data_IF_492850331362
#
_entry.id   IF_492850331362
#
_cell.length_a   1.000
_cell.length_b   1.000
_cell.length_c   1.000
_cell.angle_alpha   90.00
_cell.angle_beta   90.00
_cell.angle_gamma   90.00
#
_symmetry.space_group_name_H-M   'P 1'
#
loop_
_entity.id
_entity.type
_entity.pdbx_description
1 polymer ?
#
# COMPACT_ATOMS: atom_id res chain seq x y z
N UNK A 1 -36.78 -12.68 3.48
CA UNK A 1 -35.48 -12.38 3.64
C UNK A 1 -35.05 -10.33 4.66
N UNK A 2 -35.01 -10.64 5.82
CA UNK A 2 -34.81 -9.96 7.01
C UNK A 2 -33.02 -8.58 6.14
N UNK A 3 -33.65 -7.37 5.96
CA UNK A 3 -33.29 -6.47 5.39
C UNK A 3 -32.50 -5.94 6.45
N UNK A 4 -32.17 -6.30 7.82
CA UNK A 4 -31.23 -5.85 9.29
C UNK A 4 -30.15 -6.96 9.28
N UNK A 5 -30.28 -8.15 8.49
CA UNK A 5 -28.78 -8.61 8.73
C UNK A 5 -27.77 -8.67 7.30
N UNK A 6 -28.01 -7.33 7.02
CA UNK A 6 -26.81 -6.92 5.99
C UNK A 6 -25.43 -6.12 6.61
N UNK A 7 -25.94 -5.53 7.90
CA UNK A 7 -25.43 -4.08 8.88
C UNK A 7 -23.93 -4.60 9.74
N UNK A 8 -23.62 -5.78 9.42
CA UNK A 8 -22.68 -6.09 10.48
C UNK A 8 -21.20 -5.87 11.13
N UNK A 9 -20.34 -5.71 9.87
CA UNK A 9 -18.97 -5.69 9.97
C UNK A 9 -18.81 -3.86 9.56
N UNK A 10 -19.11 -3.29 8.64
CA UNK A 10 -19.60 -2.05 8.43
C UNK A 10 -19.93 -1.09 9.64
N UNK A 11 -21.22 -1.50 10.27
CA UNK A 11 -21.37 -1.17 11.33
C UNK A 11 -20.73 -1.22 12.76
N UNK A 12 -20.06 -1.89 12.89
CA UNK A 12 -18.81 -2.35 13.74
C UNK A 12 -17.89 -1.30 13.70
N UNK A 13 -17.54 -1.42 12.19
CA UNK A 13 -16.48 -0.24 11.80
C UNK A 13 -16.93 1.20 12.00
N UNK A 14 -18.27 1.58 11.86
CA UNK A 14 -19.30 2.41 11.86
C UNK A 14 -19.33 3.28 13.21
N UNK A 15 -19.08 2.33 14.03
CA UNK A 15 -19.57 3.04 15.40
C UNK A 15 -18.19 2.79 15.92
N UNK A 16 -16.92 1.89 15.73
CA UNK A 16 -16.36 2.27 16.64
C UNK A 16 -14.95 3.50 16.22
N UNK A 17 -15.10 3.59 14.71
CA UNK A 17 -14.38 4.44 14.39
C UNK A 17 -15.24 6.05 14.49
N UNK A 18 -16.75 5.72 14.42
CA UNK A 18 -17.70 7.37 15.26
C UNK A 18 -17.66 7.53 16.07
N UNK A 19 -16.57 6.59 17.29
CA UNK A 19 -16.39 7.08 18.44
C UNK A 19 -15.04 7.93 18.67
N UNK A 20 -14.24 7.33 17.83
CA UNK A 20 -12.82 8.24 17.96
C UNK A 20 -12.83 9.42 17.00
N UNK A 21 -13.25 9.06 15.86
CA UNK A 21 -13.08 10.15 14.70
C UNK A 21 -14.01 10.72 14.57
N UNK A 22 -14.07 12.08 14.83
CA UNK A 22 -15.69 12.94 15.23
C UNK A 22 -15.09 14.18 13.94
N UNK A 23 -14.25 14.49 13.39
CA UNK A 23 -13.88 15.22 12.14
C UNK A 23 -13.43 14.85 11.30
N UNK A 24 -13.96 15.70 10.16
CA UNK A 24 -13.33 15.29 8.49
C UNK A 24 -11.55 15.39 8.52
N UNK A 25 -10.98 16.21 9.29
CA UNK A 25 -9.53 16.24 8.81
C UNK A 25 -9.15 14.90 9.97
N UNK A 26 -9.70 14.33 11.08
CA UNK A 26 -9.45 13.28 11.48
C UNK A 26 -9.87 12.00 10.99
N UNK A 27 -10.99 11.92 9.92
CA UNK A 27 -10.98 10.80 9.02
C UNK A 27 -9.37 11.02 7.92
N UNK A 28 -9.37 11.63 7.20
CA UNK A 28 -8.22 12.06 6.71
C UNK A 28 -7.00 11.52 7.29
N UNK A 29 -6.75 12.35 8.51
CA UNK A 29 -5.38 11.71 9.19
C UNK A 29 -5.70 10.61 9.45
N UNK A 30 -6.50 9.61 10.00
CA UNK A 30 -6.25 8.22 10.03
C UNK A 30 -6.16 7.58 9.05
N UNK A 31 -7.21 7.98 7.78
CA UNK A 31 -6.24 7.28 6.69
C UNK A 31 -5.12 7.29 5.86
N UNK A 32 -4.64 8.49 6.19
CA UNK A 32 -3.03 8.77 6.33
C UNK A 32 -1.73 8.10 7.19
N UNK A 33 -2.34 7.93 8.30
CA UNK A 33 -1.59 7.26 9.09
C UNK A 33 -2.01 5.88 9.10
N UNK A 34 -2.72 5.19 8.14
CA UNK A 34 -3.42 3.82 7.96
C UNK A 34 -2.28 3.62 7.16
N UNK A 35 -2.19 4.53 6.16
CA UNK A 35 -1.70 4.71 4.98
C UNK A 35 0.09 4.11 5.30
N UNK A 36 0.86 5.01 5.83
CA UNK A 36 1.94 4.48 6.83
C UNK A 36 1.67 3.60 6.97
N UNK A 37 1.26 3.09 7.87
CA UNK A 37 1.20 1.82 8.78
C UNK A 37 1.52 0.40 7.95
N UNK A 38 0.79 0.59 6.62
CA UNK A 38 1.11 -0.16 5.65
C UNK A 38 1.70 -0.55 4.50
N UNK A 39 3.23 -0.59 4.71
CA UNK A 39 4.29 -0.13 4.15
C UNK A 39 4.76 -1.08 3.57
N UNK A 40 4.36 -2.32 3.85
CA UNK A 40 4.70 -3.88 2.82
C UNK A 40 5.15 -3.79 0.93
N UNK A 41 4.00 -3.15 0.87
CA UNK A 41 3.76 -2.90 -0.79
C UNK A 41 2.38 -1.93 -0.91
N UNK A 42 2.47 -1.09 -1.89
CA UNK A 42 1.28 -0.15 -2.40
C UNK A 42 0.41 -0.42 -2.85
N UNK A 43 -0.15 -2.10 -3.65
CA UNK A 43 -1.07 -2.32 -3.86
C UNK A 43 -2.01 -2.81 -3.09
N UNK A 44 -0.92 -3.81 -1.95
CA UNK A 44 -2.04 -4.08 -0.42
C UNK A 44 -2.14 -2.83 0.26
N UNK A 45 -1.28 -1.66 0.09
CA UNK A 45 -2.10 -0.54 0.77
C UNK A 45 -3.09 0.38 0.37
N UNK A 46 -2.94 -0.03 -0.69
CA UNK A 46 -4.11 0.92 -1.55
C UNK A 46 -5.33 0.46 -1.80
N UNK A 47 -5.45 -1.15 -1.86
CA UNK A 47 -6.68 -2.06 -1.47
C UNK A 47 -7.32 -2.14 0.01
N UNK A 48 -6.51 -2.29 1.09
CA UNK A 48 -6.77 -2.21 2.14
C UNK A 48 -7.12 -1.05 3.09
N UNK A 49 -6.69 0.04 2.83
CA UNK A 49 -6.62 1.71 3.41
C UNK A 49 -7.69 1.78 2.57
N UNK A 50 -8.07 1.78 1.15
CA UNK A 50 -9.47 2.30 0.97
C UNK A 50 -10.57 1.46 0.92
N UNK A 51 -11.02 0.26 1.36
CA UNK A 51 -11.49 -0.87 1.82
C UNK A 51 -11.90 -0.61 3.11
N UNK A 52 -10.87 -0.17 4.21
CA UNK A 52 -11.21 0.08 5.71
C UNK A 52 -11.84 1.67 5.59
N UNK A 53 -11.16 2.49 4.87
CA UNK A 53 -11.54 3.73 5.34
C UNK A 53 -12.53 4.13 4.50
N UNK A 54 -13.01 3.66 3.72
CA UNK A 54 -14.24 4.69 2.91
C UNK A 54 -15.88 4.46 3.65
N UNK A 55 -15.92 3.74 4.65
CA UNK A 55 -16.86 3.51 4.89
C UNK A 55 -16.89 5.20 5.81
N UNK A 56 -15.86 5.35 6.53
CA UNK A 56 -15.53 6.17 7.59
C UNK A 56 -15.75 7.57 6.50
N UNK A 57 -14.73 7.62 5.53
CA UNK A 57 -14.19 9.28 4.93
C UNK A 57 -16.20 9.63 4.52
N UNK A 58 -16.77 8.75 3.98
CA UNK A 58 -18.36 8.71 3.31
C UNK A 58 -19.00 9.30 4.55
N UNK A 59 -18.78 8.37 5.34
CA UNK A 59 -19.67 8.85 6.94
C UNK A 59 -18.99 10.85 7.50
N UNK A 60 -18.06 10.80 6.81
CA UNK A 60 -17.37 12.67 6.82
C UNK A 60 -17.53 13.53 5.77
N UNK A 61 -18.34 13.03 4.80
CA UNK A 61 -18.34 13.47 3.43
C UNK A 61 -17.31 13.99 2.89
N UNK A 62 -16.15 13.25 3.09
CA UNK A 62 -15.00 13.21 2.27
C UNK A 62 -15.11 12.78 0.61
N UNK A 63 -14.62 13.40 -0.28
CA UNK A 63 -14.89 13.01 -1.82
C UNK A 63 -14.16 11.58 -2.02
N UNK A 64 -14.86 11.04 -2.84
CA UNK A 64 -13.94 9.74 -3.23
C UNK A 64 -12.72 10.05 -3.88
N UNK A 65 -12.74 11.44 -4.63
CA UNK A 65 -11.40 11.86 -5.25
C UNK A 65 -10.51 12.24 -4.38
N UNK A 66 -11.00 12.21 -3.11
CA UNK A 66 -9.98 13.00 -1.83
C UNK A 66 -8.87 11.80 -1.37
N UNK A 67 -10.02 10.70 -1.36
CA UNK A 67 -9.85 9.53 -0.35
C UNK A 67 -8.97 8.76 -1.30
N UNK A 68 -9.53 8.72 -2.70
CA UNK A 68 -8.03 8.22 -3.56
C UNK A 68 -6.73 8.84 -3.56
N UNK A 69 -6.88 9.76 -3.64
CA UNK A 69 -5.63 10.79 -3.41
C UNK A 69 -4.73 10.52 -2.02
N UNK A 70 -5.55 10.02 -1.04
CA UNK A 70 -4.71 10.17 0.07
C UNK A 70 -4.11 9.00 0.08
N UNK A 71 -5.05 8.28 -0.36
CA UNK A 71 -4.43 6.38 -0.46
C UNK A 71 -3.10 6.28 -1.46
N UNK A 72 -3.18 7.39 -2.55
CA UNK A 72 -2.09 6.90 -3.41
C UNK A 72 -0.53 7.84 -2.97
N UNK A 73 -1.06 9.09 -2.89
CA UNK A 73 0.14 9.69 -1.87
C UNK A 73 0.68 8.75 -0.60
N UNK A 74 -0.03 7.71 0.03
CA UNK A 74 0.43 7.25 0.70
C UNK A 74 1.13 6.05 0.46
N UNK A 75 0.45 5.08 -0.11
CA UNK A 75 0.92 3.91 -0.88
C UNK A 75 2.55 3.70 -1.33
N UNK A 76 2.68 4.54 -2.80
CA UNK A 76 3.95 4.30 -3.16
C UNK A 76 5.07 5.24 -2.57
N UNK A 77 4.88 6.55 -1.98
CA UNK A 77 5.66 7.07 -1.50
C UNK A 77 6.65 6.30 0.13
N UNK A 78 5.67 6.35 0.63
CA UNK A 78 6.18 5.27 1.56
C UNK A 78 6.52 3.58 1.74
N UNK A 79 5.91 3.35 0.39
CA UNK A 79 7.13 1.81 0.70
C UNK A 79 8.14 2.09 -0.26
N UNK A 80 8.59 2.80 -1.03
CA UNK A 80 9.82 3.42 -1.25
C UNK A 80 10.93 4.22 -0.43
N UNK A 81 10.41 4.58 0.67
CA UNK A 81 11.53 5.13 1.69
C UNK A 81 11.18 3.89 3.25
N UNK A 82 10.46 2.86 2.88
CA UNK A 82 10.42 1.89 3.87
C UNK A 82 11.53 0.86 3.96
N UNK A 83 12.42 0.53 4.40
CA UNK A 83 13.17 -0.90 4.63
C UNK A 83 12.77 -1.93 4.05
N UNK A 84 11.85 -1.90 4.77
CA UNK A 84 11.27 -3.77 4.78
C UNK A 84 9.53 -3.54 3.67
N UNK A 85 10.03 -3.35 2.52
CA UNK A 85 8.97 -3.10 1.55
C UNK A 85 9.33 -3.66 0.36
N UNK A 86 8.10 -4.23 -0.32
CA UNK A 86 8.21 -4.57 -1.99
C UNK A 86 9.44 -3.96 -2.96
N UNK A 87 9.52 -2.54 -2.71
CA UNK A 87 10.24 -1.70 -3.51
C UNK A 87 11.88 -2.15 -3.08
N UNK A 88 11.73 -1.90 -1.55
CA UNK A 88 13.18 -1.99 -1.07
C UNK A 88 14.07 -3.32 -1.35
N UNK A 89 13.25 -4.34 -1.78
CA UNK A 89 13.53 -5.16 -2.15
C UNK A 89 13.88 -5.75 -3.88
N UNK A 90 13.01 -4.96 -4.78
CA UNK A 90 12.81 -4.73 -6.19
C UNK A 90 14.55 -4.08 -6.30
N UNK A 91 14.51 -2.85 -5.41
CA UNK A 91 15.70 -2.02 -6.04
C UNK A 91 17.29 -2.43 -5.40
N UNK A 92 17.26 -3.00 -4.32
CA UNK A 92 18.36 -4.28 -3.79
C UNK A 92 19.24 -5.13 -4.78
N UNK A 93 17.44 -5.78 -5.39
CA UNK A 93 18.17 -6.78 -6.65
C UNK A 93 18.81 -6.40 -8.04
N UNK A 94 18.70 -4.86 -8.07
CA UNK A 94 19.02 -4.00 -9.22
C UNK A 94 20.69 -4.03 -9.15
N UNK A 95 21.09 -4.02 -8.06
CA UNK A 95 22.69 -3.27 -7.66
C UNK A 95 23.72 -5.02 -7.77
N UNK A 96 24.39 -5.15 -8.72
CA UNK A 96 25.02 -5.93 -8.98
C UNK A 96 26.63 -5.79 -8.27
N UNK A 97 27.15 -6.46 -7.42
CA UNK A 97 28.53 -6.43 -6.76
C UNK A 97 29.24 -5.44 -5.58
N UNK A 98 27.96 -5.04 -5.33
CA UNK A 98 27.78 -4.35 -4.07
C UNK A 98 26.58 -4.41 -2.96
N UNK A 99 26.67 -3.92 -1.60
CA UNK A 99 25.75 -3.86 -0.56
C UNK A 99 24.48 -3.21 -0.88
N UNK A 100 23.37 -3.74 -1.92
CA UNK A 100 22.17 -2.73 -2.27
C UNK A 100 21.19 -2.43 -1.50
N UNK A 101 21.30 -3.07 -0.50
CA UNK A 101 20.41 -2.53 0.91
C UNK A 101 21.17 -1.40 1.76
N UNK A 102 22.26 -1.81 2.13
CA UNK A 102 23.07 -0.28 2.34
C UNK A 102 23.00 0.89 1.52
N UNK A 103 23.11 0.84 0.38
CA UNK A 103 22.86 1.77 -0.58
C UNK A 103 21.41 2.57 -0.88
N UNK A 104 20.30 1.46 -0.49
CA UNK A 104 18.95 2.10 -0.33
C UNK A 104 18.30 2.63 0.70
N UNK A 105 18.85 2.19 1.61
CA UNK A 105 18.95 2.74 3.43
C UNK A 105 19.62 4.45 2.82
N UNK A 106 20.72 4.56 2.51
CA UNK A 106 21.82 5.66 2.24
C UNK A 106 20.91 6.54 1.16
N UNK A 107 20.03 6.29 0.32
CA UNK A 107 18.93 6.99 -0.62
C UNK A 107 18.14 7.85 -0.16
N UNK A 108 17.50 6.96 0.88
CA UNK A 108 15.84 7.25 1.31
C UNK A 108 15.96 8.91 1.93
N UNK A 109 17.17 9.68 2.82
CA UNK A 109 16.96 10.84 3.29
C UNK A 109 16.99 11.98 1.45
N UNK A 110 17.29 11.11 0.07
CA UNK A 110 17.77 11.95 -1.03
C UNK A 110 16.41 11.71 -1.48
N UNK A 111 15.34 10.79 -1.14
CA UNK A 111 14.19 10.58 -1.77
C UNK A 111 13.00 11.83 -2.01
N UNK A 112 13.23 13.31 -2.29
CA UNK A 112 12.50 14.35 -1.74
C UNK A 112 11.21 13.96 -2.90
N UNK A 113 11.23 13.50 -3.56
CA UNK A 113 9.79 13.01 -3.53
C UNK A 113 9.22 12.88 -2.97
N UNK A 114 9.10 11.61 -2.20
CA UNK A 114 8.62 11.13 -0.91
C UNK A 114 8.44 11.35 0.25
N UNK A 115 9.35 12.23 0.37
CA UNK A 115 9.08 13.66 1.98
C UNK A 115 8.34 14.20 1.68
N UNK A 116 8.47 14.99 0.64
CA UNK A 116 7.56 15.95 0.06
C UNK A 116 6.22 16.08 0.15
N UNK A 117 5.77 14.57 -0.49
CA UNK A 117 4.77 14.15 -0.54
C UNK A 117 3.69 13.85 0.59
N UNK A 118 4.45 13.67 1.18
CA UNK A 118 4.01 13.09 2.65
C UNK A 118 3.59 14.60 3.17
N UNK A 119 4.88 15.27 3.38
CA UNK A 119 4.50 17.03 3.94
C UNK A 119 3.37 17.52 3.36
N UNK A 120 3.65 17.76 2.36
CA UNK A 120 2.44 18.22 1.41
C UNK A 120 0.87 18.31 1.89
N UNK A 121 1.16 16.99 1.45
CA UNK A 121 -0.22 16.14 1.92
C UNK A 121 -1.06 16.08 3.61
N UNK A 122 0.01 15.99 4.56
CA UNK A 122 -0.35 16.23 5.73
C UNK A 122 -0.87 17.95 5.23
N UNK A 123 0.08 18.58 5.49
CA UNK A 123 -0.56 20.02 5.36
C UNK A 123 -1.67 20.45 4.77
N UNK A 124 -1.62 20.22 2.88
CA UNK A 124 -3.06 19.84 2.85
C UNK A 124 -4.29 19.78 3.55
N UNK A 125 -4.00 18.43 3.93
CA UNK A 125 -4.84 18.07 5.21
C UNK A 125 -5.57 19.31 6.27
N UNK A 126 -4.26 19.30 7.14
CA UNK A 126 -4.61 20.03 8.46
C UNK A 126 -5.00 21.50 7.99
N UNK A 127 -4.27 22.25 6.84
CA UNK A 127 -4.84 23.85 6.48
C UNK A 127 -6.12 23.39 5.46
N UNK A 128 -6.71 22.14 5.79
CA UNK A 128 -7.66 22.19 4.59
C UNK A 128 -7.82 23.06 3.54
N UNK A 129 -7.10 23.16 3.03
CA UNK A 129 -6.28 23.85 1.01
C UNK A 129 -6.87 22.49 0.44
N UNK A 130 -7.66 23.09 -0.25
CA UNK A 130 -8.55 22.04 -1.45
C UNK A 130 -8.05 23.15 -2.74
N UNK A 131 -7.53 22.57 -3.80
CA UNK A 131 -7.39 23.56 -5.31
C UNK A 131 -7.50 22.55 -6.04
N UNK A 132 -7.83 23.14 -7.17
CA UNK A 132 -8.35 22.80 -8.83
C UNK A 132 -9.61 22.44 -8.59
N UNK A 133 -9.75 20.91 -9.32
CA UNK A 133 -10.49 20.12 -9.42
C UNK A 133 -11.11 19.23 -8.15
N UNK A 134 -9.86 19.21 -7.43
CA UNK A 134 -10.08 18.93 -5.86
C UNK A 134 -11.31 19.40 -5.17
N UNK A 135 -11.05 20.99 -5.34
CA UNK A 135 -11.91 21.64 -4.40
C UNK A 135 -13.34 21.65 -4.76
N UNK A 136 -13.33 21.42 -6.10
CA UNK A 136 -15.00 20.79 -6.79
C UNK A 136 -15.38 19.84 -6.09
N UNK A 137 -14.72 18.56 -6.22
CA UNK A 137 -15.29 17.37 -5.65
C UNK A 137 -15.62 17.62 -4.02
N UNK A 138 -14.82 18.32 -3.29
CA UNK A 138 -14.47 18.18 -1.89
C UNK A 138 -16.49 19.40 -1.48
N UNK A 139 -16.40 20.10 -2.22
CA UNK A 139 -17.56 21.45 -2.47
C UNK A 139 -18.46 20.57 -2.46
N UNK A 140 -18.93 19.33 -3.60
CA UNK A 140 -19.86 18.80 -3.82
C UNK A 140 -20.09 17.40 -2.49
N UNK A 141 -18.92 17.05 -2.15
CA UNK A 141 -18.96 16.20 -1.04
C UNK A 141 -19.33 16.75 0.26
N UNK A 142 -19.10 18.10 0.57
CA UNK A 142 -20.14 18.83 1.53
C UNK A 142 -21.19 18.44 1.44
N UNK A 143 -21.65 18.73 -0.14
CA UNK A 143 -23.35 18.77 0.21
C UNK A 143 -24.00 17.15 -0.11
N UNK A 144 -22.91 16.71 0.45
CA UNK A 144 -23.57 15.32 0.15
C UNK A 144 -23.05 14.33 -1.67
N UNK A 145 -22.53 15.04 -2.14
CA UNK A 145 -22.28 14.13 -3.35
C UNK A 145 -21.33 13.32 -3.70
N UNK A 146 -20.61 12.77 -3.27
CA UNK A 146 -19.24 12.08 -2.55
C UNK A 146 -18.70 11.85 -3.69
N UNK A 147 -19.45 11.54 -5.17
CA UNK A 147 -18.77 11.30 -6.51
C UNK A 147 -18.48 12.69 -7.65
N UNK A 148 -19.21 13.64 -7.67
CA UNK A 148 -19.11 14.46 -8.21
C UNK A 148 -19.23 14.59 -10.05
N UNK A 149 -19.14 13.16 -10.16
CA UNK A 149 -18.90 12.77 -11.98
C UNK A 149 -20.52 11.88 -11.85
N UNK A 150 -21.16 11.70 -13.27
CA UNK A 150 -22.46 10.40 -13.38
C UNK A 150 -21.70 9.29 -13.00
N UNK A 151 -20.43 9.21 -14.30
CA UNK A 151 -20.58 7.62 -14.07
C UNK A 151 -20.45 7.11 -12.40
N UNK A 152 -20.41 7.41 -11.19
CA UNK A 152 -20.24 6.74 -10.18
C UNK A 152 -19.58 5.40 -9.59
N UNK A 153 -18.22 5.60 -10.11
CA UNK A 153 -17.55 4.33 -9.99
C UNK A 153 -17.48 3.84 -9.23
N UNK A 154 -17.53 2.04 -9.35
CA UNK A 154 -17.94 1.52 -8.19
C UNK A 154 -19.30 2.22 -6.90
N UNK A 155 -20.01 2.21 -7.48
CA UNK A 155 -21.59 2.83 -6.32
C UNK A 155 -21.89 1.60 -5.92
N UNK A 156 -22.23 1.23 -7.20
CA UNK A 156 -22.56 -0.50 -7.09
C UNK A 156 -21.66 -1.85 -6.79
N UNK A 157 -20.31 -1.33 -6.40
CA UNK A 157 -19.20 -2.60 -5.99
C UNK A 157 -20.47 -2.68 -4.21
N UNK A 158 -20.71 -3.77 -4.38
CA UNK A 158 -21.90 -4.84 -3.57
C UNK A 158 -20.83 -4.63 -2.19
N UNK A 159 -20.93 -3.56 -1.25
CA UNK A 159 -20.63 -4.15 -0.11
C UNK A 159 -20.94 -5.47 0.10
N UNK A 160 -19.93 -6.83 -0.08
CA UNK A 160 -20.08 -7.73 0.61
C UNK A 160 -19.91 -7.89 2.10
N UNK A 161 -21.67 -7.54 2.42
CA UNK A 161 -21.78 -6.82 3.74
C UNK A 161 -21.79 -8.92 4.79
N UNK A 162 -20.04 -8.73 5.19
CA UNK A 162 -19.39 -10.03 6.08
C UNK A 162 -20.35 -9.91 7.13
N UNK A 163 -21.16 -11.04 7.16
CA UNK A 163 -21.96 -11.03 8.73
C UNK A 163 -21.48 -11.80 9.99
N UNK A 164 -20.36 -10.34 10.51
CA UNK A 164 -19.66 -10.91 11.35
C UNK A 164 -19.59 -9.88 12.62
N UNK A 165 -19.28 -9.81 13.61
CA UNK A 165 -18.84 -9.45 15.06
C UNK A 165 -17.49 -9.03 14.88
N UNK A 166 -17.45 -8.59 13.82
CA UNK A 166 -15.92 -7.69 13.41
C UNK A 166 -15.38 -6.97 15.12
N UNK A 167 -13.72 -7.19 15.28
CA UNK A 167 -13.41 -6.11 16.19
C UNK A 167 -11.95 -5.57 15.65
N UNK A 168 -11.62 -4.18 15.77
CA UNK A 168 -10.64 -3.74 15.18
C UNK A 168 -9.45 -4.66 15.40
N UNK A 169 -9.12 -5.71 16.31
CA UNK A 169 -8.19 -6.96 16.41
C UNK A 169 -8.60 -7.85 15.12
N UNK A 170 -9.69 -7.92 14.48
CA UNK A 170 -9.44 -8.81 13.60
C UNK A 170 -9.10 -7.88 12.06
N UNK A 171 -8.85 -6.93 12.16
CA UNK A 171 -8.17 -6.27 11.27
C UNK A 171 -6.98 -6.23 11.56
N UNK A 172 -6.30 -5.26 12.62
CA UNK A 172 -4.92 -5.12 13.12
C UNK A 172 -4.11 -6.84 13.13
N UNK A 173 -4.92 -7.76 13.27
CA UNK A 173 -3.65 -9.00 13.56
C UNK A 173 -3.49 -9.76 12.50
N UNK A 174 -4.12 -9.93 11.23
CA UNK A 174 -3.86 -10.04 9.63
C UNK A 174 -2.48 -9.35 9.61
N UNK A 175 -3.04 -7.70 9.60
CA UNK A 175 -1.89 -7.06 9.42
C UNK A 175 -0.52 -7.22 10.53
N UNK A 176 0.11 -6.86 11.28
CA UNK A 176 1.02 -7.47 12.05
C UNK A 176 1.42 -8.58 11.92
N UNK A 177 0.26 -9.61 11.33
CA UNK A 177 1.29 -11.17 11.43
C UNK A 177 1.78 -11.22 10.08
N UNK A 178 0.97 -10.51 8.87
CA UNK A 178 2.02 -10.63 8.01
C UNK A 178 3.87 -9.87 8.08
N UNK A 179 3.12 -8.53 8.40
CA UNK A 179 4.76 -8.05 9.01
C UNK A 179 5.88 -8.42 9.25
N UNK A 180 4.89 -9.52 10.65
CA UNK A 180 6.21 -10.03 11.65
C UNK A 180 6.40 -11.64 10.59
N UNK A 181 5.53 -12.47 9.77
CA UNK A 181 5.77 -12.75 9.01
C UNK A 181 6.86 -12.83 7.50
N UNK A 182 6.51 -11.54 7.08
CA UNK A 182 7.58 -11.08 5.96
C UNK A 182 9.02 -11.00 6.48
N UNK A 183 9.20 -10.36 7.95
CA UNK A 183 10.46 -10.37 7.87
C UNK A 183 10.87 -11.39 8.75
N UNK A 184 10.54 -12.15 9.30
CA UNK A 184 10.90 -13.75 9.30
C UNK A 184 11.15 -14.67 8.30
N UNK A 185 10.88 -14.26 7.07
CA UNK A 185 10.42 -14.54 5.66
C UNK A 185 12.10 -14.05 5.47
N UNK A 186 12.34 -12.87 5.18
CA UNK A 186 13.07 -12.12 4.88
C UNK A 186 14.80 -12.87 5.57
N UNK A 187 14.55 -12.86 6.67
CA UNK A 187 15.63 -13.21 7.35
C UNK A 187 16.23 -14.61 7.24
N UNK A 188 15.11 -15.45 6.90
CA UNK A 188 14.98 -16.93 6.72
C UNK A 188 16.18 -17.53 5.15
N UNK A 189 15.60 -16.28 3.80
CA UNK A 189 15.99 -16.24 2.90
C UNK A 189 17.73 -15.30 2.94
N UNK A 190 18.04 -14.95 3.74
CA UNK A 190 19.10 -14.38 3.84
C UNK A 190 20.06 -15.34 5.03
N UNK A 191 19.61 -16.35 5.40
CA UNK A 191 20.56 -17.41 6.44
C UNK A 191 20.84 -16.73 7.76
N UNK A 192 20.07 -15.94 8.59
CA UNK A 192 20.26 -15.28 9.81
C UNK A 192 20.07 -16.37 10.75
N UNK A 193 19.14 -17.70 10.45
CA UNK A 193 19.39 -18.85 11.25
C UNK A 193 20.41 -19.59 10.95
N UNK A 194 21.66 -19.38 10.29
CA UNK A 194 22.52 -20.43 9.77
C UNK A 194 24.00 -19.33 10.89
N UNK A 195 23.53 -18.14 11.13
CA UNK A 195 24.84 -17.48 12.31
C UNK A 195 24.87 -16.22 11.45
N UNK A 196 24.63 -15.90 10.49
CA UNK A 196 24.36 -14.40 10.02
C UNK A 196 23.95 -13.42 10.67
N UNK A 197 24.80 -12.11 10.62
CA UNK A 197 24.64 -11.55 11.74
C UNK A 197 22.60 -10.24 10.87
N UNK A 198 22.34 -10.30 11.77
CA UNK A 198 20.64 -9.24 11.16
C UNK A 198 20.67 -8.41 10.15
N UNK A 199 21.73 -7.89 10.21
CA UNK A 199 21.71 -7.12 9.15
C UNK A 199 22.15 -7.39 7.80
N UNK A 200 23.56 -7.94 7.44
CA UNK A 200 23.69 -8.76 6.73
C UNK A 200 23.05 -9.65 6.18
N UNK A 201 22.43 -10.38 6.89
CA UNK A 201 20.88 -11.64 6.69
C UNK A 201 20.27 -10.83 5.88
N UNK A 202 19.53 -9.60 6.39
CA UNK A 202 18.57 -8.59 5.48
C UNK A 202 19.15 -8.47 4.39
N UNK A 203 20.09 -7.69 4.26
CA UNK A 203 20.79 -7.23 3.26
C UNK A 203 21.20 -8.27 1.94
N UNK A 204 21.31 -9.40 2.42
CA UNK A 204 21.91 -10.36 1.70
C UNK A 204 20.52 -11.36 0.98
N UNK A 205 19.32 -10.73 1.59
CA UNK A 205 18.26 -11.61 1.22
C UNK A 205 17.53 -11.46 -0.18
N UNK A 206 16.53 -12.44 -0.14
CA UNK A 206 15.90 -12.70 -1.59
C UNK A 206 14.77 -12.54 -1.10
N UNK A 207 14.19 -10.95 -1.01
CA UNK A 207 12.65 -10.56 -0.56
C UNK A 207 12.03 -11.40 -1.62
N UNK A 208 11.79 -11.24 -2.97
CA UNK A 208 10.94 -12.36 -3.47
C UNK A 208 10.12 -13.64 -2.64
N UNK A 209 11.36 -14.45 -2.30
CA UNK A 209 11.06 -15.76 -1.22
C UNK A 209 10.53 -15.42 -0.09
N UNK A 210 11.74 -14.16 0.61
CA UNK A 210 10.99 -13.71 1.97
C UNK A 210 9.41 -13.50 1.85
N UNK A 211 9.05 -12.65 1.11
CA UNK A 211 8.10 -12.23 0.87
C UNK A 211 6.78 -13.31 0.94
N UNK A 212 7.08 -13.64 -0.49
CA UNK A 212 6.13 -14.90 -0.38
C UNK A 212 5.87 -16.05 0.45
N UNK A 213 6.57 -16.76 1.17
CA UNK A 213 6.78 -17.63 2.31
C UNK A 213 5.96 -16.67 3.50
N UNK A 214 6.29 -15.51 4.15
CA UNK A 214 6.05 -14.71 5.09
C UNK A 214 4.10 -14.26 4.66
N UNK A 215 3.67 -14.09 3.40
CA UNK A 215 2.28 -13.97 3.25
C UNK A 215 1.80 -15.12 3.45
N UNK A 216 2.30 -16.46 2.76
CA UNK A 216 1.75 -18.11 2.82
C UNK A 216 1.72 -18.31 4.57
N UNK A 217 2.28 -17.67 5.36
CA UNK A 217 2.60 -18.38 6.85
C UNK A 217 1.16 -17.51 7.34
N UNK A 218 1.20 -15.79 7.01
CA UNK A 218 0.10 -14.78 7.13
C UNK A 218 -0.50 -15.76 6.84
N UNK A 219 -1.47 -15.77 5.79
CA UNK A 219 -2.51 -16.56 5.17
C UNK A 219 -3.26 -16.99 6.12
N UNK A 220 -2.32 -18.65 6.23
CA UNK A 220 -2.66 -19.54 7.16
C UNK A 220 -2.62 -19.50 8.67
N UNK A 221 -2.44 -18.31 9.31
CA UNK A 221 -2.29 -18.06 10.62
C UNK A 221 -3.63 -17.28 10.75
N UNK A 222 -3.70 -16.45 9.37
CA UNK A 222 -4.87 -15.71 9.90
C UNK A 222 -6.17 -16.29 9.64
N UNK A 223 -6.61 -17.38 8.56
CA UNK A 223 -7.27 -18.26 8.61
C UNK A 223 -7.88 -18.99 9.92
N UNK A 224 -6.72 -19.60 10.53
CA UNK A 224 -6.78 -19.94 11.67
C UNK A 224 -7.18 -19.36 12.93
N UNK A 225 -6.86 -18.27 12.72
CA UNK A 225 -7.34 -17.09 13.85
C UNK A 225 -8.47 -16.50 13.74
N UNK A 226 -9.33 -16.51 12.34
CA UNK A 226 -10.79 -16.14 12.31
C UNK A 226 -11.68 -17.32 12.37
N UNK A 227 -10.90 -18.57 12.25
CA UNK A 227 -11.84 -19.94 12.83
C UNK A 227 -12.14 -20.20 14.09
N UNK A 228 -10.72 -19.91 14.95
CA UNK A 228 -11.25 -19.74 16.53
C UNK A 228 -12.03 -19.09 17.07
N UNK A 229 -11.63 -17.55 16.17
CA UNK A 229 -12.48 -16.68 16.86
C UNK A 229 -13.83 -16.19 16.51
N UNK A 230 -14.21 -17.72 15.20
CA UNK A 230 -15.55 -17.97 14.33
C UNK A 230 -16.16 -16.63 14.32
N UNK A 231 -14.98 -15.96 13.76
CA UNK A 231 -15.53 -14.42 12.79
C UNK A 231 -15.74 -14.92 11.40
N UNK A 232 -15.31 -15.61 10.47
CA UNK A 232 -15.67 -16.05 9.87
C UNK A 232 -15.27 -18.31 9.37
N UNK A 233 -16.39 -18.92 8.80
CA UNK A 233 -16.05 -20.02 8.58
C UNK A 233 -14.77 -20.59 7.62
N UNK A 234 -14.73 -21.18 7.48
CA UNK A 234 -13.59 -21.93 7.09
C UNK A 234 -13.60 -21.79 5.38
N UNK A 235 -15.03 -22.40 4.75
CA UNK A 235 -15.41 -22.12 3.51
C UNK A 235 -15.62 -20.49 3.67
N UNK A 236 -16.04 -19.58 4.01
CA UNK A 236 -16.15 -18.63 3.55
C UNK A 236 -15.04 -17.53 3.56
N UNK A 237 -13.37 -18.30 4.69
CA UNK A 237 -12.30 -17.73 4.19
C UNK A 237 -11.70 -18.61 3.27
N UNK A 238 -12.12 -19.75 2.39
CA UNK A 238 -11.43 -20.09 1.45
C UNK A 238 -11.99 -19.41 0.18
N UNK A 239 -13.38 -18.97 -0.06
CA UNK A 239 -14.22 -18.45 -0.55
C UNK A 239 -13.39 -16.90 -0.88
N UNK A 240 -12.72 -16.15 0.39
CA UNK A 240 -12.04 -15.00 -0.11
C UNK A 240 -10.51 -15.34 -1.07
N UNK A 241 -10.20 -16.46 -1.25
CA UNK A 241 -8.72 -16.33 -1.72
C UNK A 241 -8.94 -16.10 -3.05
N UNK A 242 -9.84 -16.87 -3.62
CA UNK A 242 -10.20 -16.62 -5.36
C UNK A 242 -10.59 -14.53 -5.40
N UNK A 243 -11.39 -14.27 -4.44
CA UNK A 243 -11.90 -12.96 -5.00
C UNK A 243 -10.55 -11.91 -4.22
N UNK A 244 -9.22 -12.23 -3.41
CA UNK A 244 -8.19 -12.04 -3.47
C UNK A 244 -7.34 -11.79 -4.67
N UNK A 245 -7.59 -12.98 -5.10
CA UNK A 245 -6.62 -13.16 -6.61
C UNK A 245 -7.00 -12.45 -7.79
N UNK A 246 -8.53 -12.31 -8.04
CA UNK A 246 -9.23 -11.41 -9.16
C UNK A 246 -9.06 -10.20 -8.54
N UNK A 247 -8.68 -9.45 -7.19
CA UNK A 247 -8.15 -8.25 -7.44
C UNK A 247 -6.92 -7.72 -7.85
N UNK A 248 -6.05 -8.97 -7.41
CA UNK A 248 -5.03 -8.37 -7.79
C UNK A 248 -4.43 -8.78 -9.30
N UNK A 249 -5.36 -9.52 -10.06
CA UNK A 249 -5.23 -9.55 -11.91
C UNK A 249 -4.43 -8.35 -12.51
N UNK A 250 -5.37 -7.26 -12.15
CA UNK A 250 -4.74 -5.82 -12.94
C UNK A 250 -3.43 -5.72 -12.43
N UNK A 251 -3.13 -5.85 -10.90
CA UNK A 251 -1.11 -5.54 -10.95
C UNK A 251 -0.24 -6.50 -11.40
N UNK A 252 -0.65 -7.61 -11.17
CA UNK A 252 0.02 -9.03 -11.63
C UNK A 252 0.36 -8.67 -13.40
N UNK A 253 -0.86 -8.25 -14.29
CA UNK A 253 -0.59 -7.95 -15.68
C UNK A 253 0.17 -6.85 -15.84
N UNK A 254 0.11 -5.80 -14.95
CA UNK A 254 1.12 -4.27 -14.91
C UNK A 254 2.77 -4.82 -14.80
N UNK A 255 2.76 -5.70 -13.69
CA UNK A 255 4.35 -6.00 -13.70
C UNK A 255 4.48 -7.18 -14.65
N UNK A 256 3.67 -8.27 -15.04
CA UNK A 256 4.25 -8.97 -16.01
C UNK A 256 4.43 -7.74 -17.40
N UNK A 257 3.75 -6.81 -18.10
CA UNK A 257 4.15 -5.83 -18.64
C UNK A 257 5.44 -5.15 -18.76
N UNK A 258 5.75 -4.73 -17.51
CA UNK A 258 6.45 -3.53 -17.10
C UNK A 258 8.21 -4.99 -17.27
N UNK A 259 7.89 -5.81 -16.57
CA UNK A 259 8.99 -6.77 -16.70
C UNK A 259 9.52 -7.54 -17.97
N UNK A 260 8.49 -7.12 -18.77
CA UNK A 260 8.38 -7.81 -19.92
C UNK A 260 9.41 -6.53 -20.65
N UNK A 261 8.54 -5.76 -20.71
CA UNK A 261 9.30 -3.98 -21.64
C UNK A 261 10.87 -4.16 -20.71
N UNK A 262 10.79 -4.34 -19.72
CA UNK A 262 12.69 -4.18 -19.23
C UNK A 262 13.70 -5.42 -19.74
N UNK A 263 12.80 -6.53 -20.19
CA UNK A 263 13.78 -7.50 -21.00
C UNK A 263 13.97 -7.18 -22.34
N UNK A 264 12.89 -6.41 -22.62
CA UNK A 264 12.59 -6.33 -24.32
C UNK A 264 14.11 -4.85 -24.31
N UNK A 265 14.10 -3.84 -23.12
CA UNK A 265 14.96 -2.96 -23.38
C UNK A 265 16.58 -3.28 -22.81
N UNK A 266 16.74 -4.11 -22.27
CA UNK A 266 18.01 -4.60 -21.61
C UNK A 266 18.44 -5.38 -23.11
N UNK A 267 17.68 -6.03 -23.92
CA UNK A 267 17.83 -6.84 -24.70
C UNK A 267 18.49 -5.72 -26.04
N UNK A 268 17.79 -4.63 -26.24
CA UNK A 268 18.30 -3.39 -27.30
C UNK A 268 19.46 -2.66 -26.66
N UNK A 269 20.22 -3.12 -26.06
CA UNK A 269 21.18 -2.34 -25.24
C UNK A 269 20.84 -0.58 -24.94
N UNK A 270 19.38 -0.51 -23.97
CA UNK A 270 19.51 1.12 -24.21
C UNK A 270 19.94 1.55 -22.73
N UNK A 271 20.01 0.28 -21.84
CA UNK A 271 21.13 0.71 -20.67
C UNK A 271 22.52 1.22 -21.22
N UNK A 272 23.26 0.71 -21.43
CA UNK A 272 24.40 1.29 -22.47
C UNK A 272 24.40 2.71 -23.50
N UNK A 273 23.40 2.76 -24.16
CA UNK A 273 22.87 3.81 -25.10
C UNK A 273 22.71 5.30 -24.13
N UNK A 274 22.17 4.78 -23.11
CA UNK A 274 21.60 6.05 -22.53
C UNK A 274 22.81 6.48 -21.53
N UNK A 275 23.15 5.64 -20.79
CA UNK A 275 24.72 6.21 -20.10
C UNK A 275 25.57 6.50 -20.81
N UNK A 276 25.72 6.28 -22.39
CA UNK A 276 26.46 7.07 -23.24
C UNK A 276 26.20 8.39 -23.65
N UNK A 277 24.77 8.92 -23.42
CA UNK A 277 24.21 9.92 -23.43
C UNK A 277 24.47 10.84 -22.64
N UNK A 278 24.13 9.97 -21.39
CA UNK A 278 24.73 11.17 -20.21
C UNK A 278 26.06 11.00 -19.78
N UNK A 279 26.87 10.59 -20.35
CA UNK A 279 28.52 10.35 -20.09
C UNK A 279 29.04 12.00 -21.19
N UNK A 280 28.60 11.67 -22.52
CA UNK A 280 28.23 12.66 -23.51
C UNK A 280 28.18 14.48 -22.75
N UNK A 281 27.09 13.99 -22.04
CA UNK A 281 26.44 15.49 -21.51
C UNK A 281 26.96 16.20 -20.26
N UNK A 282 28.15 15.51 -19.77
CA UNK A 282 28.41 15.61 -18.35
C UNK A 282 29.40 17.06 -18.26
N UNK A 283 28.98 17.93 -18.71
CA UNK A 283 29.76 19.19 -18.22
C UNK A 283 28.59 20.53 -17.91
N UNK A 284 28.61 20.58 -16.78
CA UNK A 284 27.66 21.97 -16.70
C UNK A 284 26.31 21.61 -15.54
N UNK A 285 25.16 22.04 -16.16
CA UNK A 285 23.73 21.96 -15.20
C UNK A 285 22.95 20.46 -15.33
N UNK A 286 23.72 19.86 -16.74
CA UNK A 286 23.02 18.13 -16.38
C UNK A 286 23.39 17.22 -15.61
N UNK A 287 24.64 17.35 -15.15
CA UNK A 287 24.77 16.65 -14.09
C UNK A 287 23.99 16.06 -12.93
N UNK A 288 23.17 17.04 -12.73
CA UNK A 288 22.19 17.07 -11.45
C UNK A 288 20.99 16.32 -11.95
N UNK A 289 20.43 16.42 -13.14
CA UNK A 289 19.78 16.03 -13.84
C UNK A 289 19.03 14.52 -13.37
N UNK A 290 20.06 13.41 -13.06
CA UNK A 290 19.96 12.45 -12.80
C UNK A 290 19.10 12.36 -11.72
N UNK A 291 19.77 13.33 -10.34
CA UNK A 291 18.81 13.08 -8.80
C UNK A 291 17.65 14.41 -9.33
N UNK A 292 17.34 14.50 -9.56
CA UNK A 292 16.19 15.57 -10.21
C UNK A 292 14.96 14.69 -10.74
N UNK A 293 15.38 13.18 -11.46
CA UNK A 293 14.29 12.37 -12.27
C UNK A 293 14.21 11.17 -11.26
#
# INVERSE_FOLDING_TARGET
RDPEMSRGLGDVYKRQAGRHIKTRVGAQLVTVLLGILIFIDDYFNCLTVGSVMRPVTDKHNVSRAKLAYLIDSTAAPICIIAPISSWAAAVTGFVEGEDGFGIFIKAIPYNYYALFTIAAMILIVVLKVDFGSMAVHEANAAKGDLYTTPDRPYANATEDVIKGRGRVLDLLFPIITLIVCCIIGMLYSGDFFKGVGFVDAFSGSDASVGLMLGSFFALIITIVFYAVRRVLSFNESCSCIPEGFKAMVPAILILTFAWTLKAMTDSLGAKEFVAGLVKGVSGGWLSILPAVI
#
